data_IF_968353722345
#
_entry.id   IF_968353722345
#
_cell.length_a   1.000
_cell.length_b   1.000
_cell.length_c   1.000
_cell.angle_alpha   90.00
_cell.angle_beta   90.00
_cell.angle_gamma   90.00
#
_symmetry.space_group_name_H-M   'P 1'
#
loop_
_entity.id
_entity.type
_entity.pdbx_description
1 polymer ?
#
# COMPACT_ATOMS: atom_id res chain seq x y z
N UNK A 1 29.68 8.15 -2.63
CA UNK A 1 30.59 7.03 -2.91
C UNK A 1 30.69 5.90 -2.91
N UNK A 2 29.90 5.03 -3.52
CA UNK A 2 29.47 3.37 -3.40
C UNK A 2 30.85 2.29 -4.14
N UNK A 3 31.16 1.85 -2.56
CA UNK A 3 32.71 0.87 -3.69
C UNK A 3 31.94 -0.06 -4.30
N UNK A 4 32.74 -0.28 -5.72
CA UNK A 4 32.46 -1.57 -6.07
C UNK A 4 32.98 -2.84 -5.05
N UNK A 5 32.22 -3.12 -5.26
CA UNK A 5 32.47 -4.71 -4.10
C UNK A 5 32.79 -5.76 -4.86
N UNK A 6 34.00 -5.96 -5.16
CA UNK A 6 34.30 -7.43 -5.93
C UNK A 6 33.90 -8.79 -5.86
N UNK A 7 33.30 -9.71 -6.18
CA UNK A 7 32.95 -10.57 -6.16
C UNK A 7 34.25 -11.94 -5.34
N UNK A 8 33.90 -12.29 -3.91
CA UNK A 8 35.17 -12.93 -3.03
C UNK A 8 35.55 -12.31 -2.26
N UNK A 9 34.92 -10.65 -1.89
CA UNK A 9 35.40 -9.64 -0.43
C UNK A 9 34.49 -10.82 0.41
N UNK A 10 35.39 -11.15 1.84
CA UNK A 10 34.79 -11.01 2.74
C UNK A 10 34.52 -9.74 3.59
N UNK A 11 33.23 -9.53 4.26
CA UNK A 11 32.97 -8.30 4.67
C UNK A 11 32.58 -8.79 6.35
N UNK A 12 33.16 -7.70 7.27
CA UNK A 12 32.29 -7.90 9.04
C UNK A 12 31.35 -7.93 9.06
N UNK A 13 30.65 -7.84 10.40
CA UNK A 13 29.64 -7.06 10.09
C UNK A 13 29.55 -5.61 10.47
N UNK A 14 30.31 -5.17 10.89
CA UNK A 14 30.45 -3.44 11.08
C UNK A 14 31.18 -2.74 9.48
N UNK A 15 31.27 -3.95 8.48
CA UNK A 15 31.63 -3.02 6.71
C UNK A 15 30.24 -2.95 6.34
N UNK A 16 29.52 -4.77 6.84
CA UNK A 16 28.20 -4.13 6.39
C UNK A 16 27.03 -2.83 6.51
N UNK A 17 26.71 -3.31 8.11
CA UNK A 17 25.96 -2.12 9.32
C UNK A 17 26.73 -0.61 8.26
N UNK A 18 27.80 -0.45 8.15
CA UNK A 18 28.37 1.38 8.03
C UNK A 18 27.86 1.35 6.98
N UNK A 19 27.82 0.99 5.85
CA UNK A 19 27.32 1.14 4.91
C UNK A 19 25.74 1.67 4.66
N UNK A 20 24.89 1.51 5.30
CA UNK A 20 23.32 1.83 5.86
C UNK A 20 23.45 2.36 7.09
N UNK A 21 24.08 2.94 7.80
CA UNK A 21 24.25 3.17 8.76
C UNK A 21 23.35 2.68 9.94
N UNK A 22 23.71 1.43 9.63
CA UNK A 22 22.86 0.48 10.78
C UNK A 22 23.75 -0.12 12.10
N UNK A 23 23.61 -0.69 13.35
CA UNK A 23 24.30 -1.16 13.97
C UNK A 23 24.39 -2.92 13.44
N UNK A 24 26.04 -3.22 13.76
CA UNK A 24 26.73 -4.64 13.85
C UNK A 24 24.97 -5.43 14.48
N UNK A 25 24.37 -4.89 15.72
CA UNK A 25 23.13 -5.54 16.29
C UNK A 25 22.49 -6.24 15.00
N UNK A 26 21.90 -4.76 14.66
CA UNK A 26 20.87 -4.82 13.40
C UNK A 26 20.73 -6.42 12.22
N UNK A 27 22.25 -6.07 11.44
CA UNK A 27 22.91 -7.12 10.77
C UNK A 27 22.57 -8.32 11.03
N UNK A 28 22.82 -8.47 12.61
CA UNK A 28 22.69 -9.73 13.24
C UNK A 28 21.17 -10.09 13.60
N UNK A 29 20.41 -9.16 13.50
CA UNK A 29 19.01 -9.69 13.82
C UNK A 29 18.57 -10.14 12.41
N UNK A 30 18.63 -9.19 11.64
CA UNK A 30 17.75 -9.70 9.92
C UNK A 30 18.76 -10.58 9.44
N UNK A 31 19.68 -11.06 9.65
CA UNK A 31 20.03 -12.55 9.64
C UNK A 31 19.52 -14.17 10.66
N UNK A 32 19.30 -13.72 11.38
CA UNK A 32 18.65 -14.54 12.50
C UNK A 32 16.88 -14.32 11.79
N UNK A 33 16.69 -13.43 11.80
CA UNK A 33 15.16 -13.55 11.52
C UNK A 33 15.13 -13.98 9.72
N UNK A 34 16.01 -14.39 9.13
CA UNK A 34 16.22 -14.95 7.91
C UNK A 34 15.99 -13.91 6.64
N UNK A 35 16.11 -12.93 6.89
CA UNK A 35 16.10 -11.61 6.32
C UNK A 35 17.41 -11.07 4.83
N UNK A 36 18.33 -11.87 5.58
CA UNK A 36 19.48 -11.91 5.16
C UNK A 36 19.66 -13.79 4.89
N UNK A 37 20.58 -14.15 4.17
CA UNK A 37 21.08 -15.13 3.50
C UNK A 37 21.83 -15.85 5.28
N UNK A 38 22.03 -16.95 5.42
CA UNK A 38 22.77 -17.44 6.45
C UNK A 38 24.53 -17.08 6.58
N UNK A 39 25.00 -16.75 7.11
CA UNK A 39 26.38 -16.14 6.58
C UNK A 39 27.36 -17.22 7.40
N UNK A 40 28.61 -17.44 6.84
CA UNK A 40 29.77 -18.49 6.95
C UNK A 40 30.10 -18.11 7.89
N UNK A 41 30.59 -19.10 8.69
CA UNK A 41 31.97 -18.71 10.05
C UNK A 41 33.02 -19.27 9.41
N UNK A 42 33.94 -18.44 10.34
CA UNK A 42 35.16 -18.75 10.30
C UNK A 42 35.91 -19.65 11.11
N UNK A 43 36.86 -20.30 11.22
CA UNK A 43 37.25 -21.45 12.35
C UNK A 43 37.17 -20.88 13.89
N UNK A 44 37.06 -20.02 13.79
CA UNK A 44 36.95 -19.05 15.40
C UNK A 44 35.45 -18.58 15.56
N UNK A 45 34.58 -18.91 14.96
CA UNK A 45 33.02 -18.64 15.32
C UNK A 45 32.91 -17.57 14.61
N UNK A 46 33.52 -16.43 13.72
CA UNK A 46 32.86 -15.24 13.56
C UNK A 46 32.28 -15.36 12.55
N UNK A 47 31.21 -14.46 12.27
CA UNK A 47 30.35 -14.46 11.04
C UNK A 47 30.95 -13.17 10.04
N UNK A 48 30.91 -13.90 9.21
CA UNK A 48 31.28 -13.51 7.42
C UNK A 48 30.52 -13.61 6.99
N UNK A 49 30.49 -12.06 5.91
CA UNK A 49 29.41 -11.74 5.02
C UNK A 49 29.89 -11.96 3.52
N UNK A 50 29.21 -11.57 2.47
CA UNK A 50 29.48 -11.50 1.62
C UNK A 50 29.02 -10.30 0.74
N UNK A 51 29.32 -9.89 -0.78
CA UNK A 51 28.77 -9.18 -1.17
C UNK A 51 27.16 -9.28 -1.41
N UNK A 52 27.14 -10.71 -1.75
CA UNK A 52 25.23 -11.46 -1.89
C UNK A 52 24.77 -10.42 -0.60
N UNK A 53 25.11 -10.85 0.91
CA UNK A 53 24.62 -10.33 1.91
C UNK A 53 24.20 -8.47 1.61
N UNK A 54 25.46 -7.76 1.56
CA UNK A 54 25.05 -6.88 1.14
C UNK A 54 23.78 -6.17 -0.16
N UNK A 55 24.14 -7.11 -1.04
CA UNK A 55 22.37 -6.77 -1.85
C UNK A 55 21.32 -7.62 -1.43
N UNK A 56 21.30 -8.11 -0.72
CA UNK A 56 19.81 -9.05 0.21
C UNK A 56 19.73 -7.53 1.34
N UNK A 57 20.84 -6.82 1.51
CA UNK A 57 20.40 -6.21 3.20
C UNK A 57 19.76 -4.57 2.40
N UNK A 58 20.63 -4.24 0.82
CA UNK A 58 19.93 -3.05 0.43
C UNK A 58 18.45 -3.34 -0.01
N UNK A 59 18.20 -4.82 -0.84
CA UNK A 59 17.08 -5.39 -0.83
C UNK A 59 15.81 -5.20 0.01
N UNK A 60 16.01 -5.26 1.23
CA UNK A 60 15.48 -5.46 1.88
C UNK A 60 14.92 -3.58 2.58
N UNK A 61 16.13 -3.15 2.27
CA UNK A 61 15.44 -1.57 3.26
C UNK A 61 15.40 -1.04 2.01
N UNK A 62 15.35 -1.15 1.10
CA UNK A 62 14.81 -1.01 -0.41
C UNK A 62 12.85 -0.66 -0.35
N UNK A 63 12.67 -2.21 0.23
CA UNK A 63 10.96 -2.98 0.05
C UNK A 63 10.73 -2.18 1.16
N UNK A 64 11.50 -1.98 2.24
CA UNK A 64 10.99 -1.23 3.59
C UNK A 64 9.90 -0.22 3.20
N UNK A 65 10.66 0.31 2.41
CA UNK A 65 10.07 1.92 1.94
C UNK A 65 8.97 1.93 1.17
N UNK A 66 8.79 0.99 0.16
CA UNK A 66 7.57 0.47 -0.17
C UNK A 66 6.23 0.01 0.35
N UNK A 67 6.89 -1.46 0.34
CA UNK A 67 6.17 -2.57 1.21
C UNK A 67 5.67 -2.13 2.72
N UNK A 68 6.63 -1.43 3.55
CA UNK A 68 6.73 -1.79 4.85
C UNK A 68 7.26 -2.39 5.59
N UNK A 69 7.90 -2.48 6.78
CA UNK A 69 8.55 -3.81 7.19
C UNK A 69 8.50 -5.24 7.23
N UNK A 70 6.78 -5.42 7.63
CA UNK A 70 6.60 -6.31 7.93
C UNK A 70 6.56 -7.28 6.46
N UNK A 71 6.00 -6.88 5.06
CA UNK A 71 6.14 -7.31 4.29
C UNK A 71 7.40 -7.94 3.65
N UNK A 72 8.00 -6.34 3.64
CA UNK A 72 9.68 -6.58 3.03
C UNK A 72 10.16 -8.11 3.46
N UNK A 73 9.90 -8.22 5.45
CA UNK A 73 10.50 -9.15 5.85
C UNK A 73 10.28 -10.54 5.54
N UNK A 74 8.71 -10.73 5.01
CA UNK A 74 8.03 -11.43 4.23
C UNK A 74 8.49 -11.93 3.23
N UNK A 75 9.11 -11.04 2.65
CA UNK A 75 9.62 -11.35 1.00
C UNK A 75 10.80 -11.71 0.84
N UNK A 76 11.45 -11.18 1.61
CA UNK A 76 13.08 -11.73 1.95
C UNK A 76 13.24 -13.29 2.78
N UNK A 77 12.22 -13.29 3.67
CA UNK A 77 11.99 -14.75 4.29
C UNK A 77 11.89 -15.61 3.12
N UNK A 78 10.79 -15.06 1.96
CA UNK A 78 10.46 -16.28 0.96
C UNK A 78 11.35 -15.87 -0.14
N UNK A 79 11.98 -15.81 -0.36
CA UNK A 79 13.04 -15.33 -1.35
C UNK A 79 14.43 -16.25 -0.75
N UNK A 80 14.61 -16.08 0.47
CA UNK A 80 15.60 -16.58 1.21
C UNK A 80 15.49 -18.32 1.20
N UNK A 81 14.26 -18.39 1.09
CA UNK A 81 13.79 -19.66 1.63
C UNK A 81 13.78 -20.80 0.19
N UNK A 82 14.22 -19.94 -1.43
CA UNK A 82 14.17 -20.82 -2.49
C UNK A 82 12.50 -20.66 -2.92
N UNK A 83 10.92 -20.01 -2.59
CA UNK A 83 10.38 -19.89 -2.11
C UNK A 83 9.76 -18.54 -3.14
N UNK A 84 10.38 -18.79 -4.49
CA UNK A 84 10.56 -17.05 -5.15
C UNK A 84 9.01 -16.50 -5.17
N UNK A 85 8.30 -17.82 -5.59
CA UNK A 85 6.71 -17.50 -6.36
C UNK A 85 5.63 -16.99 -5.05
N UNK A 86 6.08 -17.23 -3.66
CA UNK A 86 5.40 -16.71 -2.66
C UNK A 86 5.95 -15.24 -2.33
N UNK A 87 7.29 -15.01 -2.37
CA UNK A 87 7.65 -13.60 -2.54
C UNK A 87 7.06 -12.66 -3.73
N UNK A 88 6.86 -12.92 -4.83
CA UNK A 88 5.95 -12.22 -6.07
C UNK A 88 4.53 -12.13 -5.74
N UNK A 89 3.97 -13.26 -5.07
CA UNK A 89 2.94 -13.03 -4.28
C UNK A 89 2.83 -12.23 -3.53
N UNK A 90 3.01 -11.72 -2.47
CA UNK A 90 3.60 -10.78 -1.68
C UNK A 90 3.49 -9.47 -2.39
N UNK A 91 4.45 -9.61 -3.00
CA UNK A 91 4.53 -8.27 -4.44
C UNK A 91 3.46 -7.76 -4.57
N UNK A 92 2.60 -8.53 -5.03
CA UNK A 92 1.12 -8.10 -6.01
C UNK A 92 0.27 -7.82 -5.24
N UNK A 93 0.00 -8.58 -3.82
CA UNK A 93 -0.90 -8.23 -2.85
C UNK A 93 -0.85 -7.10 -2.14
N UNK A 94 0.62 -6.38 -2.06
CA UNK A 94 0.67 -5.22 -2.07
C UNK A 94 0.81 -4.02 -2.79
N UNK A 95 0.80 -4.60 -4.18
CA UNK A 95 0.38 -3.97 -5.21
C UNK A 95 -0.98 -3.84 -5.38
N UNK A 96 -1.97 -4.62 -5.13
CA UNK A 96 -3.51 -4.11 -5.43
C UNK A 96 -3.64 -3.43 -4.59
N UNK A 97 -3.12 -3.44 -2.90
CA UNK A 97 -3.32 -2.66 -2.06
C UNK A 97 -3.16 -1.08 -2.91
N UNK A 98 -1.97 -1.36 -3.07
CA UNK A 98 -1.76 -0.03 -3.29
C UNK A 98 -3.06 0.89 -4.58
N UNK A 99 -3.21 -0.12 -5.14
CA UNK A 99 -4.31 -0.03 -6.50
C UNK A 99 -5.68 0.64 -5.51
N UNK A 100 -6.07 -0.02 -4.81
CA UNK A 100 -7.64 0.06 -3.95
C UNK A 100 -7.32 1.66 -2.82
N UNK A 101 -6.15 2.24 -2.49
CA UNK A 101 -6.07 2.87 -2.16
C UNK A 101 -5.88 4.23 -3.22
N UNK A 102 -5.70 4.09 -3.96
CA UNK A 102 -5.96 5.05 -5.55
C UNK A 102 -7.51 5.00 -5.96
N UNK A 103 -7.98 3.96 -5.96
CA UNK A 103 -9.07 3.75 -6.12
C UNK A 103 -10.31 4.66 -5.22
N UNK A 104 -9.81 4.45 -3.83
CA UNK A 104 -10.17 5.26 -2.54
C UNK A 104 -10.20 7.05 -2.80
N UNK A 105 -9.30 7.30 -2.98
CA UNK A 105 -8.57 8.72 -3.22
C UNK A 105 -9.80 9.12 -4.64
N UNK A 106 -9.64 8.26 -5.85
CA UNK A 106 -10.36 8.55 -6.98
C UNK A 106 -11.96 8.82 -6.50
N UNK A 107 -12.69 8.06 -5.63
CA UNK A 107 -13.84 7.84 -5.33
C UNK A 107 -14.08 9.24 -4.61
N UNK A 108 -13.70 9.23 -3.43
CA UNK A 108 -13.52 10.98 -2.43
C UNK A 108 -13.41 12.14 -3.39
N UNK A 109 -12.34 12.31 -4.31
CA UNK A 109 -12.40 12.86 -5.05
C UNK A 109 -13.97 13.50 -6.09
N UNK A 110 -14.39 12.56 -6.60
CA UNK A 110 -15.22 12.16 -7.12
C UNK A 110 -16.56 12.54 -6.17
N UNK A 111 -16.64 12.14 -5.44
CA UNK A 111 -18.14 12.43 -4.41
C UNK A 111 -17.86 14.14 -4.02
N UNK A 112 -16.32 14.36 -3.71
CA UNK A 112 -16.56 15.62 -3.46
C UNK A 112 -16.82 16.97 -4.41
N UNK A 113 -16.61 16.62 -5.68
CA UNK A 113 -17.27 17.06 -6.71
C UNK A 113 -18.49 17.14 -7.00
N UNK A 114 -19.40 16.40 -6.93
CA UNK A 114 -20.60 16.37 -6.86
C UNK A 114 -21.35 16.82 -5.57
N UNK A 115 -20.57 17.48 -4.82
CA UNK A 115 -21.10 18.10 -3.41
C UNK A 115 -21.63 19.44 -4.40
N UNK A 116 -22.38 19.77 -4.36
CA UNK A 116 -22.96 20.95 -4.99
C UNK A 116 -22.83 21.90 -3.61
N UNK A 117 -22.22 23.29 -3.29
CA UNK A 117 -22.10 24.23 -2.31
C UNK A 117 -23.76 24.14 -1.62
N UNK A 118 -24.38 23.86 -0.84
CA UNK A 118 -25.00 23.63 0.14
C UNK A 118 -24.81 25.16 0.49
N UNK A 119 -26.09 25.46 -0.02
CA UNK A 119 -26.42 27.12 0.05
C UNK A 119 -26.32 27.32 1.73
N UNK A 120 -25.78 28.02 2.29
CA UNK A 120 -26.04 28.21 3.75
C UNK A 120 -27.12 28.51 4.28
N UNK A 121 -28.18 29.25 3.56
CA UNK A 121 -29.29 29.38 3.40
C UNK A 121 -30.51 28.48 3.78
N UNK A 122 -29.97 27.21 3.57
CA UNK A 122 -31.38 25.89 4.05
C UNK A 122 -30.84 25.63 5.21
N UNK A 123 -31.79 25.91 6.67
CA UNK A 123 -31.90 25.58 7.61
C UNK A 123 -32.22 24.12 7.98
N UNK A 124 -31.80 23.82 9.02
CA UNK A 124 -31.62 22.46 9.69
C UNK A 124 -32.75 21.81 9.42
N UNK A 125 -32.57 20.32 8.96
CA UNK A 125 -33.19 19.62 8.06
C UNK A 125 -33.88 18.23 8.74
N UNK A 126 -35.07 17.39 8.47
CA UNK A 126 -35.23 16.20 8.95
C UNK A 126 -35.09 15.12 8.48
N UNK A 127 -34.97 14.37 9.27
CA UNK A 127 -34.47 12.98 8.65
C UNK A 127 -35.35 12.70 7.42
N UNK A 128 -37.06 12.17 7.30
CA UNK A 128 -38.04 12.59 5.94
C UNK A 128 -37.51 13.44 4.90
N UNK A 129 -37.30 14.33 5.04
CA UNK A 129 -36.68 15.41 4.03
C UNK A 129 -35.61 14.70 3.44
N UNK A 130 -34.52 14.54 3.89
CA UNK A 130 -33.40 14.24 4.05
C UNK A 130 -33.36 12.54 3.42
N UNK A 131 -34.07 11.70 3.62
CA UNK A 131 -34.18 10.38 3.07
C UNK A 131 -34.61 10.53 1.77
N UNK A 132 -35.54 11.03 1.31
CA UNK A 132 -35.98 11.59 0.35
C UNK A 132 -34.84 12.27 -0.94
N UNK A 133 -34.07 13.27 -0.35
CA UNK A 133 -33.21 14.00 -1.01
C UNK A 133 -32.18 13.30 -1.48
N UNK A 134 -31.94 11.61 -0.83
CA UNK A 134 -30.61 10.57 -0.78
C UNK A 134 -31.01 9.48 -1.82
N UNK A 135 -32.42 9.31 -1.59
CA UNK A 135 -33.54 8.37 -2.24
C UNK A 135 -32.73 7.02 -1.50
N UNK A 136 -32.94 7.12 -0.38
CA UNK A 136 -32.76 6.20 0.84
C UNK A 136 -33.66 5.67 1.82
N UNK A 137 -34.16 4.80 2.41
CA UNK A 137 -34.60 4.39 3.76
C UNK A 137 -34.11 5.58 5.00
N UNK A 138 -35.21 5.78 5.63
CA UNK A 138 -34.86 6.62 7.24
C UNK A 138 -34.46 5.79 7.76
N UNK A 139 -34.46 4.19 8.06
CA UNK A 139 -33.48 3.16 8.71
C UNK A 139 -31.86 3.34 8.38
N UNK A 140 -31.94 3.88 7.01
CA UNK A 140 -30.50 3.47 6.66
C UNK A 140 -29.66 4.80 7.42
N UNK A 141 -30.27 6.01 7.35
CA UNK A 141 -30.07 7.07 8.26
C UNK A 141 -29.14 7.03 9.51
N UNK A 142 -30.46 6.29 10.31
CA UNK A 142 -29.98 5.61 11.46
C UNK A 142 -28.92 4.46 11.27
N UNK A 143 -28.78 4.00 10.48
CA UNK A 143 -27.76 2.99 10.39
C UNK A 143 -26.23 3.89 10.67
N UNK A 144 -26.08 4.89 9.37
CA UNK A 144 -25.32 6.26 9.48
C UNK A 144 -24.74 6.47 10.78
N UNK A 145 -25.96 6.98 11.15
CA UNK A 145 -25.49 7.87 12.64
C UNK A 145 -24.90 7.09 13.46
N UNK A 146 -25.47 5.42 13.65
CA UNK A 146 -24.85 4.48 14.64
C UNK A 146 -23.18 4.50 14.06
N UNK A 147 -22.94 4.30 12.92
CA UNK A 147 -21.32 4.10 12.47
C UNK A 147 -20.83 5.35 12.39
N UNK A 148 -21.68 6.70 13.10
CA UNK A 148 -20.62 8.08 13.25
C UNK A 148 -20.36 8.94 11.76
N UNK A 149 -21.41 8.41 10.79
CA UNK A 149 -20.90 9.17 9.60
C UNK A 149 -22.01 10.31 9.57
N UNK A 150 -23.03 10.41 10.54
CA UNK A 150 -23.85 11.36 10.23
C UNK A 150 -23.96 12.00 12.04
N UNK A 151 -24.39 12.99 12.11
CA UNK A 151 -23.91 13.15 14.17
C UNK A 151 -25.23 14.19 14.54
N UNK A 152 -26.67 13.99 13.81
CA UNK A 152 -27.74 14.92 13.94
C UNK A 152 -28.06 14.93 15.69
N UNK A 153 -28.61 16.33 15.94
CA UNK A 153 -28.93 16.67 17.29
C UNK A 153 -30.21 16.50 17.65
N UNK A 154 -31.16 16.32 18.51
CA UNK A 154 -32.08 16.19 18.68
C UNK A 154 -32.64 17.92 19.35
N UNK A 155 -33.94 18.16 18.52
CA UNK A 155 -34.73 19.05 18.85
C UNK A 155 -35.03 19.11 20.68
N UNK A 156 -35.11 20.14 21.43
CA UNK A 156 -35.50 19.98 23.05
C UNK A 156 -36.94 19.73 22.92
N UNK A 157 -37.99 20.51 21.63
CA UNK A 157 -39.02 20.22 21.75
C UNK A 157 -39.78 19.02 21.59
N UNK A 158 -39.38 18.65 20.71
CA UNK A 158 -40.42 17.89 19.51
C UNK A 158 -39.58 16.30 19.68
N UNK A 159 -38.22 16.29 20.54
CA UNK A 159 -37.52 15.07 20.05
C UNK A 159 -36.50 14.58 18.97
N UNK A 160 -37.27 15.27 17.45
CA UNK A 160 -36.97 14.76 16.42
C UNK A 160 -35.57 14.57 16.29
N UNK A 161 -35.15 13.78 15.12
CA UNK A 161 -33.38 14.58 14.56
C UNK A 161 -33.30 15.34 13.74
N UNK A 162 -32.47 15.84 14.11
CA UNK A 162 -32.52 17.56 12.96
C UNK A 162 -31.12 17.61 12.66
N UNK A 163 -30.59 17.39 11.36
CA UNK A 163 -29.56 17.01 10.29
C UNK A 163 -28.96 18.69 10.63
N UNK A 164 -27.69 18.99 10.44
CA UNK A 164 -27.28 20.20 10.44
C UNK A 164 -26.82 20.81 8.87
N UNK A 165 -26.79 21.75 8.28
CA UNK A 165 -25.74 21.42 7.21
C UNK A 165 -24.88 20.73 6.99
N UNK A 166 -23.90 21.08 7.82
CA UNK A 166 -22.69 19.54 8.06
C UNK A 166 -23.18 18.03 8.02
N UNK A 167 -24.09 17.50 8.37
CA UNK A 167 -24.86 16.75 8.25
C UNK A 167 -25.50 16.08 7.43
N UNK A 168 -25.52 16.75 6.76
CA UNK A 168 -26.71 17.08 5.27
C UNK A 168 -24.97 16.35 4.63
N UNK A 169 -24.24 17.44 4.35
CA UNK A 169 -22.78 17.45 3.18
C UNK A 169 -22.34 15.72 3.78
N UNK A 170 -22.17 15.36 5.24
CA UNK A 170 -21.14 14.54 5.10
C UNK A 170 -22.63 13.17 4.74
N UNK A 171 -23.62 13.39 4.89
CA UNK A 171 -24.80 12.20 4.38
C UNK A 171 -24.40 12.25 2.71
N UNK A 172 -24.59 13.48 1.95
CA UNK A 172 -24.53 12.91 0.62
C UNK A 172 -22.77 12.26 0.27
N UNK A 173 -22.05 12.46 1.13
CA UNK A 173 -20.22 12.05 1.08
C UNK A 173 -20.55 10.32 1.10
N UNK A 174 -21.30 10.75 2.04
CA UNK A 174 -21.92 8.69 2.79
C UNK A 174 -22.59 8.25 1.88
N UNK A 175 -23.33 8.63 1.17
CA UNK A 175 -24.45 8.16 0.01
C UNK A 175 -23.43 8.25 -1.34
N UNK A 176 -22.31 9.17 -1.92
CA UNK A 176 -21.83 8.50 -2.90
C UNK A 176 -21.05 7.45 -2.59
N UNK A 177 -19.78 7.57 -1.48
CA UNK A 177 -19.18 6.64 -1.18
C UNK A 177 -19.87 5.01 -1.49
N UNK A 178 -20.89 4.98 -0.70
CA UNK A 178 -21.92 4.21 -0.74
C UNK A 178 -22.60 3.23 -1.79
N UNK A 179 -22.67 4.13 -2.90
CA UNK A 179 -22.64 4.00 -4.23
C UNK A 179 -21.34 3.47 -5.37
N UNK A 180 -20.50 4.03 -4.28
CA UNK A 180 -19.24 3.34 -5.26
C UNK A 180 -18.71 2.26 -4.63
N UNK A 181 -19.64 1.51 -3.57
CA UNK A 181 -19.37 0.25 -3.31
C UNK A 181 -18.64 -0.09 -1.50
N UNK A 182 -18.04 1.00 -1.45
CA UNK A 182 -17.22 1.39 0.28
C UNK A 182 -17.98 1.37 1.32
N UNK A 183 -17.88 -0.08 2.15
CA UNK A 183 -18.18 -0.01 3.61
C UNK A 183 -18.22 0.71 4.27
N UNK A 184 -19.12 1.04 5.35
CA UNK A 184 -19.45 1.81 6.62
C UNK A 184 -17.74 2.13 7.26
N UNK A 185 -17.68 1.03 7.45
CA UNK A 185 -16.24 1.43 8.23
C UNK A 185 -15.34 1.88 7.24
N UNK A 186 -15.09 1.66 5.93
CA UNK A 186 -14.35 2.74 5.39
C UNK A 186 -14.22 3.98 5.43
N UNK A 187 -15.65 4.45 5.12
CA UNK A 187 -16.38 5.75 4.88
C UNK A 187 -15.86 6.85 6.33
N UNK A 188 -16.52 5.84 7.42
CA UNK A 188 -16.21 6.71 8.35
C UNK A 188 -15.03 7.44 8.77
N UNK A 189 -13.78 6.86 8.43
CA UNK A 189 -12.65 7.85 9.07
C UNK A 189 -12.58 8.85 8.12
N UNK A 190 -12.54 8.82 6.62
CA UNK A 190 -12.66 9.78 5.88
C UNK A 190 -13.60 11.16 6.15
N UNK A 191 -15.05 10.66 6.67
CA UNK A 191 -15.57 11.40 7.08
C UNK A 191 -15.50 12.85 8.44
N UNK A 192 -14.75 12.08 9.50
CA UNK A 192 -14.07 11.97 10.45
C UNK A 192 -13.07 13.40 10.30
N UNK A 193 -12.54 13.26 9.09
CA UNK A 193 -11.09 13.97 8.98
C UNK A 193 -12.05 15.35 7.92
N UNK A 194 -12.86 15.03 7.15
CA UNK A 194 -13.58 16.26 6.55
C UNK A 194 -14.48 17.02 7.80
N UNK A 195 -14.71 16.22 9.00
CA UNK A 195 -15.23 17.26 10.26
C UNK A 195 -14.01 18.20 10.09
N UNK A 196 -13.11 17.30 10.71
CA UNK A 196 -11.85 18.39 11.17
C UNK A 196 -11.43 19.10 10.18
N UNK A 197 -11.69 19.05 8.99
CA UNK A 197 -10.94 20.20 8.18
C UNK A 197 -11.79 21.20 8.22
N UNK A 198 -12.84 21.42 8.74
CA UNK A 198 -13.59 22.45 9.15
C UNK A 198 -14.87 23.37 7.45
N UNK A 199 -14.77 22.25 6.22
CA UNK A 199 -15.00 22.52 5.21
C UNK A 199 -14.35 21.72 3.70
N UNK A 200 -14.87 22.31 2.78
CA UNK A 200 -14.16 21.44 1.16
C UNK A 200 -13.23 21.62 1.46
N UNK A 201 -12.51 23.22 1.59
CA UNK A 201 -11.68 23.70 0.62
C UNK A 201 -10.38 23.09 1.36
N UNK A 202 -9.86 22.81 2.89
CA UNK A 202 -8.53 22.37 3.38
C UNK A 202 -8.83 20.43 3.03
N UNK A 203 -10.03 20.41 2.30
CA UNK A 203 -9.97 18.62 1.96
C UNK A 203 -8.82 18.80 0.90
N UNK A 204 -8.71 19.67 -0.08
CA UNK A 204 -8.05 20.20 -1.50
C UNK A 204 -6.73 19.53 -1.24
N UNK A 205 -5.87 20.18 -0.13
CA UNK A 205 -4.67 19.96 0.19
C UNK A 205 -4.18 18.24 0.88
N UNK A 206 -5.42 18.03 1.41
CA UNK A 206 -5.41 16.51 2.27
C UNK A 206 -5.03 15.70 1.34
N UNK A 207 -5.92 16.05 -0.10
CA UNK A 207 -6.48 15.01 -1.10
C UNK A 207 -5.09 15.35 -1.83
N UNK A 208 -4.29 16.36 -1.89
CA UNK A 208 -3.00 16.54 -2.97
C UNK A 208 -1.69 15.80 -1.86
N UNK A 209 -1.53 16.03 -0.97
CA UNK A 209 -0.80 15.07 0.18
C UNK A 209 -0.91 13.69 -0.34
N UNK A 210 -1.98 13.29 0.10
CA UNK A 210 -2.15 12.02 0.24
C UNK A 210 -2.24 10.99 -1.30
N UNK A 211 -2.18 12.23 -2.37
CA UNK A 211 -2.34 11.36 -3.71
C UNK A 211 -0.62 11.35 -3.70
N UNK A 212 0.28 12.45 -3.20
CA UNK A 212 1.76 12.83 -3.29
C UNK A 212 2.66 11.37 -2.63
N UNK A 213 1.74 11.43 -1.20
CA UNK A 213 2.57 9.60 -0.66
C UNK A 213 2.09 8.69 -1.39
N UNK A 214 0.75 8.35 -2.01
CA UNK A 214 0.17 7.28 -2.49
C UNK A 214 1.55 7.11 -4.00
N UNK A 215 2.11 8.35 -4.85
CA UNK A 215 2.81 8.56 -5.57
C UNK A 215 4.55 8.15 -4.99
N UNK A 216 4.43 8.45 -3.63
CA UNK A 216 6.17 8.95 -3.52
C UNK A 216 6.46 6.79 -3.01
N UNK A 217 5.25 6.42 -2.29
CA UNK A 217 5.00 5.09 -2.02
C UNK A 217 5.36 4.17 -3.14
N UNK A 218 4.31 4.50 -4.90
CA UNK A 218 5.14 3.35 -5.97
C UNK A 218 6.20 3.63 -6.82
N UNK A 219 6.82 4.95 -6.35
CA UNK A 219 8.12 4.74 -6.70
C UNK A 219 9.18 4.47 -5.45
N UNK A 220 9.09 3.95 -4.60
CA UNK A 220 9.49 3.11 -3.29
C UNK A 220 9.15 1.66 -3.94
N UNK A 221 8.33 1.55 -4.19
CA UNK A 221 8.30 -0.03 -4.83
C UNK A 221 8.87 -0.37 -6.32
N UNK A 222 9.00 0.34 -6.59
CA UNK A 222 9.85 0.58 -8.07
C UNK A 222 11.27 0.17 -7.95
N UNK A 223 11.56 0.70 -6.56
CA UNK A 223 13.41 0.89 -5.96
C UNK A 223 13.94 -0.18 -5.47
N UNK A 224 12.67 -0.79 -4.82
CA UNK A 224 12.71 -2.12 -4.26
C UNK A 224 12.70 -3.05 -5.25
N UNK A 225 11.89 -3.31 -5.88
CA UNK A 225 11.46 -4.66 -7.27
C UNK A 225 13.10 -4.28 -7.84
N UNK A 226 13.69 -3.34 -8.40
CA UNK A 226 15.34 -3.49 -9.00
C UNK A 226 15.82 -3.59 -8.41
N UNK A 227 15.90 -3.21 -6.75
CA UNK A 227 17.03 -4.23 -5.63
C UNK A 227 16.87 -5.26 -5.85
N UNK A 228 15.41 -6.08 -5.43
CA UNK A 228 15.39 -7.19 -5.37
C UNK A 228 15.82 -7.90 -6.80
N UNK A 229 15.63 -7.63 -8.08
CA UNK A 229 16.10 -8.29 -8.36
C UNK A 229 17.54 -8.60 -8.88
N UNK A 230 18.40 -7.14 -8.36
CA UNK A 230 19.45 -7.31 -8.73
C UNK A 230 20.31 -7.95 -7.58
N UNK A 231 19.42 -8.47 -6.34
CA UNK A 231 19.68 -9.59 -5.30
C UNK A 231 19.00 -11.03 -6.18
N UNK A 232 18.32 -10.79 -6.75
CA UNK A 232 18.02 -12.05 -7.21
C UNK A 232 18.73 -12.81 -8.02
N UNK A 233 18.93 -11.88 -9.04
CA UNK A 233 20.52 -12.57 -10.17
C UNK A 233 21.70 -12.70 -9.87
N UNK A 234 22.18 -12.60 -8.00
CA UNK A 234 23.21 -12.86 -7.71
C UNK A 234 23.16 -14.19 -6.88
N UNK A 235 21.98 -14.59 -6.28
CA UNK A 235 21.85 -16.17 -5.87
C UNK A 235 22.26 -17.17 -7.22
N UNK A 236 23.30 -17.95 -6.89
CA UNK A 236 23.16 -19.04 -7.29
C UNK A 236 21.99 -19.91 -7.30
N UNK A 237 21.56 -20.24 -8.58
CA UNK A 237 20.70 -21.08 -9.07
C UNK A 237 20.23 -22.63 -8.25
N UNK A 238 19.31 -22.41 -7.32
CA UNK A 238 19.10 -23.61 -6.91
C UNK A 238 18.81 -24.81 -8.12
N UNK A 239 20.31 -25.96 -8.03
CA UNK A 239 19.46 -27.03 -8.76
C UNK A 239 18.86 -27.35 -9.00
N UNK A 240 17.91 -26.71 -9.40
CA UNK A 240 16.33 -27.49 -10.20
C UNK A 240 15.46 -26.99 -10.79
N UNK A 241 15.53 -27.22 -12.34
CA UNK A 241 14.76 -26.80 -12.96
C UNK A 241 14.84 -25.30 -14.04
N UNK A 242 15.56 -25.75 -15.23
CA UNK A 242 15.82 -24.99 -16.23
C UNK A 242 14.44 -25.47 -16.73
N UNK A 243 13.25 -24.90 -17.27
CA UNK A 243 12.26 -25.37 -18.52
C UNK A 243 13.39 -24.98 -19.67
N UNK A 244 13.48 -26.59 -20.41
CA UNK A 244 13.84 -26.38 -21.32
C UNK A 244 13.61 -25.88 -22.85
N UNK A 245 14.51 -25.05 -23.39
CA UNK A 245 14.26 -23.88 -24.35
C UNK A 245 14.29 -24.94 -25.57
N UNK A 246 12.30 -24.92 -25.55
CA UNK A 246 11.56 -25.43 -26.65
C UNK A 246 11.80 -24.60 -27.87
N UNK A 247 12.60 -24.91 -28.85
CA UNK A 247 12.83 -24.50 -30.46
C UNK A 247 11.91 -24.35 -30.60
N UNK A 248 11.36 -23.12 -31.02
CA UNK A 248 10.27 -22.81 -32.10
C UNK A 248 10.35 -23.36 -33.78
N UNK A 249 10.03 -24.31 -34.00
CA UNK A 249 10.75 -24.94 -36.01
C UNK A 249 9.47 -23.73 -36.53
N UNK A 250 10.33 -23.28 -37.39
CA UNK A 250 9.89 -22.75 -38.30
C UNK A 250 8.83 -23.04 -39.17
N UNK A 251 7.66 -22.97 -39.65
CA UNK A 251 7.23 -23.81 -40.73
C UNK A 251 7.47 -23.45 -42.30
N UNK A 252 8.50 -24.34 -42.76
CA UNK A 252 9.31 -24.28 -44.38
C UNK A 252 7.71 -24.51 -45.00
N UNK A 253 7.38 -23.19 -45.39
CA UNK A 253 6.69 -22.96 -46.38
C UNK A 253 7.36 -23.63 -48.07
N UNK A 254 6.33 -24.58 -48.59
CA UNK A 254 7.24 -25.29 -49.79
C UNK A 254 6.00 -24.38 -50.95
N UNK A 255 6.46 -24.37 -51.90
CA UNK A 255 6.36 -23.40 -53.35
C UNK A 255 5.57 -24.29 -53.76
N UNK A 256 4.38 -24.69 -54.11
CA UNK A 256 3.86 -25.43 -54.91
C UNK A 256 3.93 -24.87 -55.82
N UNK A 257 4.50 -25.70 -57.64
CA UNK A 257 4.38 -25.81 -58.47
C UNK A 257 3.48 -26.82 -59.54
N UNK A 258 2.66 -25.73 -60.66
CA UNK A 258 1.76 -26.43 -61.14
C UNK A 258 0.49 -25.74 -61.67
#
# INVERSE_FOLDING_TARGET
MRRNLQDGQRLRPIDLARGYGLSTQAVRNYEAAGILPEAERTPHGYRTYTPLHAKALNAFLALVTGHGHQTATSIMQAVNRDATEDALRLIDESHAQLLDDRRTLQAVKAALRDLEPVPSERGDTFVGPLSRRLGIRPATLRKWERAGLVQPRRDPQTGYRVYTAADVRDALLAHQLRRGGYLLEQIAPLIVQVRRAGGVAPLESMLRDWRARLSARSRAMLTGAAALDAYLACRPEAAGGRPGAGAIASPVVRPSSG
#
